data_IF_618342879847
#
_entry.id   IF_618342879847
#
_cell.length_a   1.000
_cell.length_b   1.000
_cell.length_c   1.000
_cell.angle_alpha   90.00
_cell.angle_beta   90.00
_cell.angle_gamma   90.00
#
_symmetry.space_group_name_H-M   'P 1'
#
loop_
_entity.id
_entity.type
_entity.pdbx_description
1 polymer ?
#
# COMPACT_ATOMS: atom_id res chain seq x y z
N UNK A 1 -15.09 -17.84 -1.15
CA UNK A 1 -13.35 -18.09 -1.21
C UNK A 1 -13.16 -16.46 -1.25
N UNK A 2 -13.91 -15.71 -2.26
CA UNK A 2 -13.29 -15.18 -2.90
C UNK A 2 -13.09 -13.75 -1.80
N UNK A 3 -14.06 -13.56 -0.72
CA UNK A 3 -14.32 -12.16 -0.10
C UNK A 3 -12.75 -12.01 0.86
N UNK A 4 -12.67 -13.07 1.81
CA UNK A 4 -11.30 -12.85 2.64
C UNK A 4 -9.89 -12.62 1.63
N UNK A 5 -10.18 -13.05 0.60
CA UNK A 5 -8.58 -12.74 -0.76
C UNK A 5 -8.45 -11.26 -0.81
N UNK A 6 -9.67 -10.93 -1.22
CA UNK A 6 -9.49 -9.78 -1.84
C UNK A 6 -9.43 -8.31 -0.86
N UNK A 7 -9.96 -9.10 0.57
CA UNK A 7 -9.50 -7.95 1.96
C UNK A 7 -8.02 -8.19 1.96
N UNK A 8 -7.54 -9.05 2.07
CA UNK A 8 -6.20 -9.98 2.22
C UNK A 8 -5.33 -8.90 1.33
N UNK A 9 -5.06 -8.71 0.06
CA UNK A 9 -5.11 -8.20 -1.35
C UNK A 9 -5.15 -6.87 -0.75
N UNK A 10 -6.31 -6.29 -0.39
CA UNK A 10 -6.08 -4.78 -0.43
C UNK A 10 -5.47 -4.55 1.01
N UNK A 11 -5.31 -4.93 1.78
CA UNK A 11 -4.67 -4.84 3.50
C UNK A 11 -3.03 -4.86 2.89
N UNK A 12 -2.60 -5.58 2.12
CA UNK A 12 -1.30 -5.67 1.62
C UNK A 12 -0.81 -4.74 0.57
N UNK A 13 -1.78 -4.53 -0.04
CA UNK A 13 -1.21 -3.18 -1.21
C UNK A 13 -1.36 -1.63 -0.26
N UNK A 14 -1.83 -1.84 0.73
CA UNK A 14 -1.71 -0.86 1.43
C UNK A 14 -1.06 -0.57 2.43
N UNK A 15 -0.48 -1.70 2.87
CA UNK A 15 0.42 -1.81 3.57
C UNK A 15 2.00 -1.58 3.37
N UNK A 16 2.14 -2.22 1.47
CA UNK A 16 2.95 -2.13 1.05
C UNK A 16 2.95 -0.55 0.45
N UNK A 17 2.22 -0.13 -0.04
CA UNK A 17 2.18 1.25 -0.27
C UNK A 17 2.50 2.38 0.61
N UNK A 18 1.62 1.84 1.86
CA UNK A 18 2.19 3.44 3.15
C UNK A 18 3.65 2.67 3.65
N UNK A 19 4.03 1.82 3.65
CA UNK A 19 5.13 1.43 4.63
C UNK A 19 6.37 1.68 3.93
N UNK A 20 6.15 1.43 1.95
CA UNK A 20 6.82 1.78 1.07
C UNK A 20 7.22 3.12 0.75
N UNK A 21 6.27 3.80 0.90
CA UNK A 21 6.15 5.58 0.48
C UNK A 21 7.40 6.60 1.46
N UNK A 22 6.46 5.99 3.26
CA UNK A 22 7.21 6.47 4.49
C UNK A 22 9.21 5.87 4.25
N UNK A 23 9.04 4.95 3.73
CA UNK A 23 10.59 4.45 3.69
C UNK A 23 11.21 4.75 2.68
N UNK A 24 11.07 5.25 1.67
CA UNK A 24 11.41 6.00 0.63
C UNK A 24 11.54 7.80 1.04
N UNK A 25 10.37 8.08 1.67
CA UNK A 25 10.74 9.76 2.15
C UNK A 25 11.73 9.63 3.36
N UNK A 26 11.75 8.52 4.10
CA UNK A 26 12.47 8.34 4.97
C UNK A 26 14.13 8.23 4.64
N UNK A 27 14.78 8.69 3.67
CA UNK A 27 16.15 8.19 3.25
C UNK A 27 16.65 6.81 2.97
N UNK A 28 15.51 6.13 2.41
CA UNK A 28 15.77 5.01 2.29
C UNK A 28 16.30 3.98 2.93
N UNK A 29 15.71 2.44 2.92
CA UNK A 29 16.35 1.36 4.18
C UNK A 29 16.12 -0.10 3.69
N UNK A 30 17.08 -0.90 3.52
CA UNK A 30 16.72 -2.41 3.81
C UNK A 30 15.86 -2.87 4.11
N UNK A 31 14.06 -2.88 3.66
CA UNK A 31 12.91 -3.21 4.41
C UNK A 31 12.14 -4.36 3.12
N UNK A 32 11.11 -4.99 3.49
CA UNK A 32 10.07 -5.61 2.82
C UNK A 32 9.51 -5.47 1.89
N UNK A 33 9.52 -4.02 2.07
CA UNK A 33 8.68 -3.00 0.17
C UNK A 33 9.09 -3.71 -1.02
N UNK A 34 8.25 -4.64 -1.46
CA UNK A 34 8.89 -4.73 -2.74
C UNK A 34 9.26 -4.02 -4.07
N UNK A 35 8.38 -2.72 -4.16
CA UNK A 35 9.26 -2.40 -5.19
C UNK A 35 10.96 -1.01 -4.97
N UNK A 36 11.10 -1.73 -3.59
CA UNK A 36 12.42 -0.96 -2.95
C UNK A 36 12.94 -2.25 -3.35
N UNK A 37 12.93 -3.28 -4.32
CA UNK A 37 13.69 -4.30 -4.79
C UNK A 37 13.94 -4.34 -6.30
N UNK A 38 13.13 -3.61 -7.02
CA UNK A 38 13.25 -2.83 -8.24
C UNK A 38 13.80 -1.84 -8.89
N UNK A 39 15.14 -2.04 -9.51
CA UNK A 39 15.78 -1.09 -10.13
C UNK A 39 14.91 -0.11 -10.77
N UNK A 40 14.60 1.14 -10.59
CA UNK A 40 13.84 2.57 -10.65
C UNK A 40 14.20 3.86 -10.70
N UNK A 41 14.04 5.17 -11.13
CA UNK A 41 13.98 6.50 -10.52
C UNK A 41 13.56 6.41 -9.65
N UNK A 42 13.99 7.15 -8.27
CA UNK A 42 13.48 7.12 -7.13
C UNK A 42 11.98 7.98 -7.30
N UNK A 43 11.91 8.82 -8.25
CA UNK A 43 9.84 9.32 -8.37
C UNK A 43 9.09 8.15 -9.01
N UNK A 44 9.58 7.39 -9.48
CA UNK A 44 8.63 6.01 -9.77
C UNK A 44 8.31 5.18 -8.80
N UNK A 45 9.52 5.28 -7.76
CA UNK A 45 9.29 4.50 -6.76
C UNK A 45 8.06 4.62 -5.68
N UNK A 46 8.17 6.22 -5.49
CA UNK A 46 7.14 7.61 -4.65
C UNK A 46 6.00 6.77 -5.33
N UNK A 47 5.59 7.21 -6.73
CA UNK A 47 4.91 7.05 -7.84
C UNK A 47 4.44 5.66 -6.94
N UNK A 48 5.00 4.29 -7.93
CA UNK A 48 4.59 3.37 -7.06
C UNK A 48 4.20 2.85 -5.83
N UNK A 49 4.56 3.37 -5.02
CA UNK A 49 4.00 3.35 -3.67
C UNK A 49 2.65 4.03 -2.97
N UNK A 50 3.10 5.36 -4.18
CA UNK A 50 1.29 6.08 -3.82
C UNK A 50 0.34 5.29 -4.54
N UNK A 51 0.50 4.84 -5.90
CA UNK A 51 -0.18 4.13 -6.82
C UNK A 51 -0.81 2.61 -5.55
N UNK A 52 0.33 1.80 -5.27
CA UNK A 52 -0.19 1.02 -4.44
C UNK A 52 -1.00 0.98 -3.87
N UNK A 53 -0.56 2.20 -2.50
CA UNK A 53 -1.56 2.77 -1.09
C UNK A 53 -2.84 2.86 -1.57
N UNK A 54 -3.06 3.88 -2.89
CA UNK A 54 -4.69 4.42 -3.36
C UNK A 54 -5.22 3.13 -3.77
N UNK A 55 -4.89 2.02 -4.04
CA UNK A 55 -5.52 0.80 -4.88
C UNK A 55 -5.75 0.05 -3.42
N UNK A 56 -5.02 -0.07 -2.22
CA UNK A 56 -5.52 -0.84 -1.61
C UNK A 56 -6.42 -0.06 -0.57
N UNK A 57 -6.61 0.95 -0.60
CA UNK A 57 -7.25 2.01 -0.04
C UNK A 57 -8.75 1.67 -0.72
N UNK A 58 -8.73 1.97 -1.65
CA UNK A 58 -10.36 1.73 -2.58
C UNK A 58 -10.51 0.20 -2.15
N UNK A 59 -10.35 -0.85 -2.47
CA UNK A 59 -10.33 -1.80 -1.73
C UNK A 59 -11.00 -1.97 -0.41
N UNK A 60 -9.95 -2.04 0.10
CA UNK A 60 -10.44 -2.13 1.72
C UNK A 60 -12.02 -1.05 1.83
N UNK A 61 -11.42 0.30 1.76
CA UNK A 61 -12.96 0.87 1.49
C UNK A 61 -14.10 0.53 1.20
N UNK A 62 -14.01 -0.08 -0.05
CA UNK A 62 -15.09 -0.99 -0.72
C UNK A 62 -15.76 -1.85 -0.47
N UNK A 63 -14.65 -2.46 0.75
CA UNK A 63 -15.13 -4.15 1.21
C UNK A 63 -15.67 -3.72 2.86
N UNK A 64 -15.26 -2.91 3.28
CA UNK A 64 -15.30 -2.54 4.69
C UNK A 64 -16.30 -1.31 4.75
N UNK A 65 -16.54 -0.40 3.95
CA UNK A 65 -17.02 0.45 4.28
C UNK A 65 -16.33 1.90 4.92
N UNK A 66 -16.67 2.98 4.30
CA UNK A 66 -16.21 4.39 4.98
C UNK A 66 -16.40 4.56 6.04
N UNK A 67 -17.59 3.71 6.95
CA UNK A 67 -17.51 3.72 8.49
C UNK A 67 -16.26 3.07 9.41
N UNK A 68 -15.85 2.03 8.68
CA UNK A 68 -14.37 1.66 9.32
C UNK A 68 -13.52 2.09 9.83
N UNK A 69 -13.34 3.76 8.53
CA UNK A 69 -12.46 4.67 9.35
C UNK A 69 -12.47 5.65 10.17
N UNK A 70 -13.82 5.59 10.61
CA UNK A 70 -14.19 6.53 11.37
C UNK A 70 -14.57 5.79 13.09
N UNK A 71 -14.56 4.62 12.57
CA UNK A 71 -14.91 3.79 14.39
C UNK A 71 -12.91 3.47 14.93
N UNK A 72 -13.31 5.14 16.20
CA UNK A 72 -12.95 5.00 17.33
C UNK A 72 -12.51 3.69 18.05
#
# INVERSE_FOLDING_TARGET
MGGVVVEILGLALLIQGGGGLINNLSGGSKSWFLLNYVEMPTALHVAGHALLLVIGLVIVVRRKGWSWLKSD
#
